data_IF_316132900230
#
_entry.id   IF_316132900230
#
_cell.length_a   1.000
_cell.length_b   1.000
_cell.length_c   1.000
_cell.angle_alpha   90.00
_cell.angle_beta   90.00
_cell.angle_gamma   90.00
#
_symmetry.space_group_name_H-M   'P 1'
#
loop_
_entity.id
_entity.type
_entity.pdbx_description
1 polymer ?
#
# COMPACT_ATOMS: atom_id res chain seq x y z
N UNK A 1 -26.76 14.03 -12.72
CA UNK A 1 -25.67 12.89 -13.48
C UNK A 1 -24.27 12.21 -12.54
N UNK A 2 -23.76 12.71 -11.37
CA UNK A 2 -23.25 11.83 -10.39
C UNK A 2 -23.60 10.95 -10.00
N UNK A 3 -24.86 10.86 -9.16
CA UNK A 3 -25.47 9.72 -8.82
C UNK A 3 -25.78 8.82 -9.69
N UNK A 4 -25.73 8.54 -11.30
CA UNK A 4 -26.04 7.40 -12.26
C UNK A 4 -24.45 7.21 -12.52
N UNK A 5 -23.46 7.66 -12.35
CA UNK A 5 -22.29 7.63 -12.52
C UNK A 5 -21.70 6.77 -11.13
N UNK A 6 -21.77 7.35 -10.06
CA UNK A 6 -21.96 6.25 -9.10
C UNK A 6 -22.52 5.05 -9.14
N UNK A 7 -23.92 4.80 -9.43
CA UNK A 7 -24.64 3.90 -9.71
C UNK A 7 -23.54 2.92 -10.66
N UNK A 8 -23.35 3.23 -11.29
CA UNK A 8 -22.52 2.42 -12.80
C UNK A 8 -21.51 1.79 -12.39
N UNK A 9 -20.61 2.64 -11.51
CA UNK A 9 -18.97 2.36 -11.13
C UNK A 9 -19.62 0.82 -10.09
N UNK A 10 -20.16 1.29 -8.69
CA UNK A 10 -20.95 0.55 -7.73
C UNK A 10 -21.00 -0.90 -8.62
N UNK A 11 -22.10 -0.37 -9.60
CA UNK A 11 -22.17 -1.88 -10.46
C UNK A 11 -21.54 -2.72 -10.60
N UNK A 12 -20.63 -1.91 -11.69
CA UNK A 12 -19.40 -2.39 -11.85
C UNK A 12 -18.60 -3.29 -10.86
N UNK A 13 -18.30 -2.74 -9.75
CA UNK A 13 -17.57 -3.54 -8.96
C UNK A 13 -18.40 -4.90 -8.33
N UNK A 14 -19.84 -4.82 -8.02
CA UNK A 14 -20.73 -6.02 -7.59
C UNK A 14 -20.25 -7.30 -8.77
N UNK A 15 -20.61 -6.69 -10.17
CA UNK A 15 -20.42 -7.62 -11.23
C UNK A 15 -18.83 -8.20 -11.29
N UNK A 16 -17.55 -7.87 -10.90
CA UNK A 16 -16.73 -8.15 -10.70
C UNK A 16 -16.84 -9.54 -9.03
N UNK A 17 -16.98 -9.20 -7.98
CA UNK A 17 -17.63 -9.36 -7.03
C UNK A 17 -18.16 -10.94 -7.37
N UNK A 18 -19.01 -10.49 -7.88
CA UNK A 18 -20.16 -12.50 -8.54
C UNK A 18 -19.11 -13.28 -9.16
N UNK A 19 -18.12 -12.85 -9.66
CA UNK A 19 -17.39 -13.60 -10.85
C UNK A 19 -16.37 -14.80 -10.20
N UNK A 20 -15.79 -16.21 -10.62
CA UNK A 20 -14.89 -16.43 -10.30
C UNK A 20 -13.55 -15.51 -9.88
N UNK A 21 -13.09 -16.26 -8.85
CA UNK A 21 -11.63 -15.73 -8.20
C UNK A 21 -10.80 -15.72 -9.66
N UNK A 22 -10.70 -16.79 -10.60
CA UNK A 22 -9.78 -16.82 -11.67
C UNK A 22 -10.27 -16.00 -13.00
N UNK A 23 -11.17 -15.89 -12.53
CA UNK A 23 -12.14 -14.92 -13.73
C UNK A 23 -11.86 -13.47 -13.49
N UNK A 24 -12.02 -12.83 -12.30
CA UNK A 24 -11.73 -11.72 -11.29
C UNK A 24 -10.08 -11.37 -12.18
N UNK A 25 -8.77 -12.21 -11.60
CA UNK A 25 -7.92 -12.19 -11.92
C UNK A 25 -7.24 -12.14 -13.60
N UNK A 26 -8.47 -13.16 -14.47
CA UNK A 26 -7.91 -13.36 -15.73
C UNK A 26 -8.53 -11.72 -16.61
N UNK A 27 -9.60 -11.34 -16.01
CA UNK A 27 -10.06 -9.79 -16.76
C UNK A 27 -9.29 -8.76 -16.35
N UNK A 28 -8.76 -8.62 -14.68
CA UNK A 28 -7.38 -7.48 -14.23
C UNK A 28 -6.52 -7.77 -15.11
N UNK A 29 -6.10 -8.87 -15.40
CA UNK A 29 -4.74 -9.23 -16.41
C UNK A 29 -4.88 -8.78 -17.74
N UNK A 30 -5.86 -8.96 -18.41
CA UNK A 30 -6.68 -8.27 -19.48
C UNK A 30 -6.29 -6.81 -20.05
N UNK A 31 -7.17 -6.26 -18.55
CA UNK A 31 -7.32 -4.47 -18.48
C UNK A 31 -5.54 -4.33 -18.49
N UNK A 32 -4.23 -4.74 -17.71
CA UNK A 32 -3.37 -4.74 -17.89
C UNK A 32 -2.65 -4.75 -18.59
N UNK A 33 -2.95 -5.76 -19.18
CA UNK A 33 -2.03 -5.81 -21.06
C UNK A 33 -2.68 -4.82 -21.92
N UNK A 34 -3.64 -4.56 -21.82
CA UNK A 34 -4.34 -3.62 -22.99
C UNK A 34 -3.81 -2.11 -22.52
N UNK A 35 -3.30 -1.63 -21.12
CA UNK A 35 -2.83 -0.68 -20.67
C UNK A 35 -1.09 -0.54 -20.89
N UNK A 36 -0.37 -2.35 -21.06
CA UNK A 36 0.85 -2.40 -21.75
C UNK A 36 0.55 -1.74 -23.08
N UNK A 37 0.12 -2.45 -23.77
CA UNK A 37 0.23 -2.64 -25.52
C UNK A 37 -0.16 -0.92 -25.92
N UNK A 38 -1.08 -0.50 -25.41
CA UNK A 38 -1.70 0.89 -25.64
C UNK A 38 -0.91 2.34 -25.11
N UNK A 39 -0.95 3.32 -26.12
CA UNK A 39 -0.02 4.29 -25.38
C UNK A 39 -0.96 4.84 -24.16
N UNK A 40 -0.56 5.26 -23.02
CA UNK A 40 -1.93 6.08 -21.78
C UNK A 40 -0.34 6.71 -21.02
N UNK A 41 -0.53 7.59 -20.07
CA UNK A 41 0.19 8.17 -19.07
C UNK A 41 0.48 7.02 -17.94
N UNK A 42 -0.45 5.99 -17.47
CA UNK A 42 0.32 5.27 -16.58
C UNK A 42 1.16 4.22 -17.21
N UNK A 43 1.71 3.97 -18.35
CA UNK A 43 2.21 2.68 -18.64
C UNK A 43 3.43 3.71 -18.60
N UNK A 44 3.46 5.59 -19.26
CA UNK A 44 4.37 6.09 -19.06
C UNK A 44 5.22 6.40 -17.51
N UNK A 45 4.30 6.54 -16.80
CA UNK A 45 4.81 6.82 -14.95
C UNK A 45 5.58 5.53 -14.74
N UNK A 46 4.64 4.38 -15.01
CA UNK A 46 5.81 3.24 -14.49
C UNK A 46 7.00 2.72 -15.15
N UNK A 47 6.81 3.01 -16.44
CA UNK A 47 8.01 3.28 -17.13
C UNK A 47 9.23 3.61 -16.71
N UNK A 48 8.58 5.26 -16.59
CA UNK A 48 9.94 5.96 -15.63
C UNK A 48 10.22 5.48 -14.37
N UNK A 49 9.34 5.18 -13.79
CA UNK A 49 9.74 4.72 -12.43
C UNK A 49 10.66 3.78 -12.46
N UNK A 50 10.12 2.75 -12.73
CA UNK A 50 11.34 1.45 -12.88
C UNK A 50 12.78 1.62 -13.60
N UNK A 51 12.61 2.61 -14.96
CA UNK A 51 13.72 2.69 -15.20
C UNK A 51 15.02 3.73 -14.37
N UNK A 52 14.23 4.27 -13.69
CA UNK A 52 15.34 4.93 -12.68
C UNK A 52 15.03 4.41 -11.35
N UNK A 53 14.67 3.37 -10.57
CA UNK A 53 14.71 2.48 -9.73
C UNK A 53 15.21 1.47 -10.17
N UNK A 54 15.48 0.51 -11.33
CA UNK A 54 16.50 -0.75 -11.62
C UNK A 54 17.33 -0.36 -12.97
N UNK A 55 17.91 0.84 -12.67
CA UNK A 55 18.91 1.44 -14.40
C UNK A 55 19.75 0.00 -14.63
N UNK A 56 20.10 -1.35 -13.57
CA UNK A 56 20.29 -2.60 -14.34
C UNK A 56 19.89 -2.85 -15.55
N UNK A 57 18.65 -2.78 -15.52
CA UNK A 57 17.63 -3.54 -16.27
C UNK A 57 18.13 -3.23 -17.40
N UNK A 58 18.62 -4.09 -18.54
CA UNK A 58 17.98 -3.75 -20.26
C UNK A 58 16.96 -3.66 -20.61
N UNK A 59 17.10 -2.76 -21.44
CA UNK A 59 15.52 -2.30 -22.66
C UNK A 59 14.55 -3.66 -22.41
N UNK A 60 15.02 -5.12 -22.90
CA UNK A 60 14.00 -6.14 -22.93
C UNK A 60 13.38 -6.34 -21.50
N UNK A 61 14.23 -6.53 -20.57
CA UNK A 61 14.23 -6.77 -18.95
C UNK A 61 13.18 -5.66 -18.29
N UNK A 62 13.04 -4.66 -18.95
CA UNK A 62 12.45 -3.49 -18.39
C UNK A 62 11.17 -3.71 -19.03
N UNK A 63 11.33 -3.65 -19.85
CA UNK A 63 9.54 -3.95 -20.63
C UNK A 63 8.93 -5.15 -20.33
N UNK A 64 9.60 -6.23 -19.77
CA UNK A 64 8.72 -7.63 -19.41
C UNK A 64 8.28 -6.82 -17.95
N UNK A 65 9.11 -6.09 -17.28
CA UNK A 65 9.04 -6.11 -15.78
C UNK A 65 7.71 -5.10 -15.92
N UNK A 66 7.74 -3.77 -16.47
CA UNK A 66 6.67 -3.12 -17.39
C UNK A 66 5.30 -3.53 -17.35
N UNK A 67 5.65 -4.79 -18.19
CA UNK A 67 4.06 -5.48 -19.21
C UNK A 67 3.49 -6.59 -17.79
N UNK A 68 4.34 -7.08 -17.07
CA UNK A 68 3.82 -7.85 -16.12
C UNK A 68 3.70 -6.61 -14.39
N UNK A 69 4.00 -5.72 -14.60
CA UNK A 69 3.76 -4.67 -13.50
C UNK A 69 2.17 -4.39 -13.62
N UNK A 70 1.48 -3.54 -15.19
CA UNK A 70 0.43 -3.03 -15.36
C UNK A 70 -0.24 -4.27 -15.52
N UNK A 71 -0.28 -5.80 -15.87
CA UNK A 71 -0.88 -7.09 -15.61
C UNK A 71 -1.43 -6.85 -14.17
N UNK A 72 -0.50 -7.16 -13.21
CA UNK A 72 -0.40 -7.37 -11.96
C UNK A 72 -0.97 -6.26 -10.73
N UNK A 73 -0.64 -4.67 -11.45
CA UNK A 73 -1.82 -4.07 -10.89
C UNK A 73 -3.49 -4.17 -11.23
N UNK A 74 -3.53 -4.16 -12.51
CA UNK A 74 -4.85 -4.74 -13.15
C UNK A 74 -5.58 -6.08 -12.57
N UNK A 75 -4.80 -6.46 -11.93
CA UNK A 75 -5.47 -7.98 -10.94
C UNK A 75 -5.75 -7.49 -9.58
N UNK A 76 -4.81 -6.19 -9.16
CA UNK A 76 -4.81 -5.97 -7.89
C UNK A 76 -5.90 -4.88 -7.51
N UNK A 77 -6.23 -4.27 -8.66
CA UNK A 77 -7.60 -3.11 -9.02
C UNK A 77 -8.85 -4.31 -9.25
N UNK A 78 -9.13 -5.21 -9.68
CA UNK A 78 -10.30 -5.98 -9.56
C UNK A 78 -10.44 -7.15 -8.59
N UNK A 79 -8.85 -7.37 -7.63
CA UNK A 79 -9.37 -8.28 -6.68
C UNK A 79 -9.73 -7.25 -5.44
N UNK A 80 -9.11 -5.93 -5.42
CA UNK A 80 -9.62 -4.66 -4.52
C UNK A 80 -11.42 -4.54 -5.08
N UNK A 81 -11.76 -4.64 -6.04
CA UNK A 81 -13.11 -4.56 -6.45
C UNK A 81 -14.04 -5.45 -5.55
N UNK A 82 -13.58 -6.92 -5.49
CA UNK A 82 -14.11 -7.63 -4.88
C UNK A 82 -14.28 -7.14 -3.14
N UNK A 83 -13.10 -7.13 -2.92
CA UNK A 83 -13.14 -6.60 -0.86
C UNK A 83 -13.87 -5.82 -1.00
N UNK A 84 -14.20 -4.35 -1.66
CA UNK A 84 -14.93 -3.62 -1.00
C UNK A 84 -16.42 -3.93 -1.08
N UNK A 85 -16.55 -5.36 -2.01
CA UNK A 85 -17.95 -6.13 -1.67
C UNK A 85 -18.11 -7.02 -0.83
N UNK A 86 -17.36 -7.89 -0.49
CA UNK A 86 -17.21 -9.02 0.23
C UNK A 86 -17.65 -8.89 1.28
N UNK A 87 -18.27 -9.47 2.18
CA UNK A 87 -17.96 -9.57 3.74
C UNK A 87 -16.58 -10.01 4.16
N UNK A 88 -15.83 -9.38 5.11
CA UNK A 88 -14.27 -9.52 5.55
C UNK A 88 -13.74 -10.99 5.09
N UNK A 89 -14.67 -12.11 6.01
CA UNK A 89 -14.11 -13.43 5.99
C UNK A 89 -14.03 -13.67 4.88
N UNK A 90 -14.51 -13.30 3.78
CA UNK A 90 -14.29 -13.62 2.70
C UNK A 90 -13.67 -13.67 1.57
N UNK A 91 -12.88 -12.41 1.97
CA UNK A 91 -11.31 -11.99 2.05
C UNK A 91 -10.47 -12.64 2.29
N UNK A 92 -10.68 -12.92 3.60
CA UNK A 92 -9.55 -13.83 4.37
C UNK A 92 -9.61 -15.34 3.84
N UNK A 93 -10.20 -15.89 3.21
CA UNK A 93 -10.44 -17.23 2.83
C UNK A 93 -9.39 -17.21 1.91
N UNK A 94 -8.81 -16.27 1.31
CA UNK A 94 -7.72 -15.90 0.14
C UNK A 94 -6.95 -16.12 0.64
N UNK A 95 -6.16 -15.33 2.00
CA UNK A 95 -4.95 -15.13 2.79
C UNK A 95 -4.42 -16.88 2.80
N UNK A 96 -3.43 -17.45 2.42
CA UNK A 96 -3.25 -18.92 2.70
C UNK A 96 -2.16 -19.09 2.53
N UNK A 97 -1.20 -18.30 3.02
CA UNK A 97 -0.12 -18.16 3.82
C UNK A 97 0.18 -17.26 5.05
N UNK A 98 0.80 -17.30 6.14
CA UNK A 98 1.27 -16.13 7.04
C UNK A 98 2.66 -16.34 6.98
N UNK A 99 3.72 -15.18 7.16
CA UNK A 99 4.88 -15.36 7.26
C UNK A 99 5.03 -14.28 8.58
N UNK A 100 5.37 -14.48 9.65
CA UNK A 100 5.54 -13.54 11.04
C UNK A 100 4.89 -13.06 12.03
N UNK A 101 3.64 -14.13 11.88
CA UNK A 101 2.44 -13.96 12.74
C UNK A 101 2.77 -13.36 13.90
N UNK A 102 4.03 -14.26 14.94
CA UNK A 102 4.35 -14.00 16.26
C UNK A 102 4.70 -12.75 16.19
N UNK A 103 5.45 -12.11 15.26
CA UNK A 103 5.67 -10.42 15.22
C UNK A 103 4.43 -8.97 15.52
N UNK A 104 3.38 -9.65 14.77
CA UNK A 104 2.54 -9.37 15.07
C UNK A 104 1.72 -9.02 16.46
N UNK A 105 1.80 -10.62 17.03
CA UNK A 105 1.22 -11.02 18.33
C UNK A 105 1.89 -11.00 19.37
N UNK A 106 3.14 -10.39 19.64
CA UNK A 106 3.97 -9.95 20.29
C UNK A 106 3.53 -8.39 20.31
N UNK A 107 3.71 -8.11 19.38
CA UNK A 107 3.60 -6.31 19.40
C UNK A 107 2.04 -6.12 19.99
N UNK A 108 0.95 -6.63 19.72
CA UNK A 108 -0.32 -6.55 20.14
C UNK A 108 -0.38 -6.53 21.98
N UNK A 109 0.83 -7.83 22.52
CA UNK A 109 0.35 -8.09 23.50
C UNK A 109 1.68 -7.22 24.50
N UNK A 110 2.03 -6.45 24.04
CA UNK A 110 3.43 -5.61 24.35
C UNK A 110 2.55 -4.45 25.60
N UNK A 111 1.65 -3.52 24.66
CA UNK A 111 1.19 -2.99 25.70
C UNK A 111 1.11 -1.39 25.22
N UNK A 112 2.26 -1.88 24.13
CA UNK A 112 2.81 -0.17 23.40
C UNK A 112 1.84 0.15 21.88
N UNK A 113 2.19 1.12 21.89
CA UNK A 113 1.43 1.01 20.42
C UNK A 113 1.76 0.91 19.28
N UNK A 114 0.89 0.19 18.83
CA UNK A 114 1.13 -0.98 17.26
C UNK A 114 1.43 0.44 16.21
N UNK A 115 2.34 0.45 15.16
CA UNK A 115 2.97 1.15 14.32
C UNK A 115 2.50 0.40 12.88
N UNK A 116 1.18 -0.49 12.12
CA UNK A 116 1.16 -0.82 11.10
C UNK A 116 2.08 0.09 9.58
N UNK A 117 3.18 -0.56 8.93
CA UNK A 117 4.25 -0.17 7.84
C UNK A 117 3.41 -0.75 6.79
N UNK A 118 3.01 -0.46 5.57
CA UNK A 118 2.87 -0.76 4.80
C UNK A 118 3.16 0.21 3.49
N UNK A 119 2.95 -0.78 1.83
CA UNK A 119 2.89 0.06 1.18
C UNK A 119 1.97 -0.15 -0.24
N UNK A 120 1.85 0.66 -1.18
CA UNK A 120 0.97 0.08 -2.07
C UNK A 120 1.73 -1.44 -3.30
N UNK A 121 1.91 -2.39 -2.52
CA UNK A 121 2.42 -3.47 -2.94
C UNK A 121 1.46 -4.49 -2.46
N UNK A 122 1.25 -5.37 -3.72
CA UNK A 122 0.46 -6.32 -3.68
C UNK A 122 -1.08 -6.03 -3.58
N UNK A 123 -1.88 -6.16 -2.72
CA UNK A 123 -3.10 -5.80 -2.43
C UNK A 123 -3.38 -5.70 -0.81
N UNK A 124 -3.24 -4.74 -1.20
CA UNK A 124 -3.36 -3.48 0.49
C UNK A 124 -5.17 -3.35 0.95
N UNK A 125 -6.34 -4.00 0.01
CA UNK A 125 -7.12 -3.78 0.33
C UNK A 125 -7.95 -5.40 1.16
N UNK A 126 -6.61 -6.54 0.52
CA UNK A 126 -7.11 -7.61 1.44
C UNK A 126 -6.59 -7.31 2.60
N UNK A 127 -5.17 -7.38 2.84
CA UNK A 127 -4.12 -6.88 4.00
C UNK A 127 -5.09 -6.25 4.87
N UNK A 128 -5.84 -5.23 4.31
CA UNK A 128 -6.81 -4.29 5.33
C UNK A 128 -7.69 -5.35 6.29
N UNK A 129 -8.13 -6.34 5.93
CA UNK A 129 -9.17 -7.30 6.43
C UNK A 129 -8.23 -7.87 7.10
N UNK A 130 -7.15 -8.37 6.69
CA UNK A 130 -6.90 -9.19 7.41
C UNK A 130 -6.26 -8.61 8.69
N UNK A 131 -5.56 -7.33 8.62
CA UNK A 131 -5.19 -6.47 9.74
C UNK A 131 -6.01 -5.96 10.69
N UNK A 132 -7.02 -5.68 10.24
CA UNK A 132 -8.46 -5.31 10.88
C UNK A 132 -8.81 -6.39 11.84
N UNK A 133 -8.58 -7.80 11.66
CA UNK A 133 -9.53 -8.94 12.23
C UNK A 133 -8.37 -9.04 13.72
N UNK A 134 -7.05 -8.23 13.54
CA UNK A 134 -6.59 -8.76 14.71
C UNK A 134 -6.12 -7.36 15.38
N UNK A 135 -5.89 -5.99 14.97
CA UNK A 135 -5.50 -5.21 15.34
C UNK A 135 -6.18 -3.85 15.73
N UNK A 136 -7.75 -4.17 14.91
CA UNK A 136 -9.10 -3.07 14.84
C UNK A 136 -8.22 -1.23 14.84
N UNK A 137 -7.63 -1.38 14.00
CA UNK A 137 -6.16 -0.14 13.92
C UNK A 137 -7.09 1.36 13.38
N UNK A 138 -6.77 2.60 13.69
CA UNK A 138 -7.09 3.90 12.69
C UNK A 138 -6.16 3.57 11.61
N UNK A 139 -6.53 3.81 10.60
CA UNK A 139 -6.24 3.86 9.54
C UNK A 139 -6.71 4.76 8.19
N UNK A 140 -5.65 5.95 8.02
CA UNK A 140 -5.89 6.95 7.15
C UNK A 140 -6.78 6.58 6.13
N UNK A 141 -7.92 7.55 5.57
CA UNK A 141 -8.63 7.72 4.72
C UNK A 141 -8.79 8.39 3.99
N UNK A 142 -8.60 8.52 2.48
CA UNK A 142 -8.70 10.03 1.69
C UNK A 142 -10.12 9.46 0.89
N UNK A 143 -11.04 10.32 1.27
CA UNK A 143 -12.50 9.77 0.43
C UNK A 143 -12.29 9.76 -1.47
N UNK A 144 -12.66 9.08 -2.00
CA UNK A 144 -12.78 9.05 -3.55
C UNK A 144 -13.93 10.21 -4.10
N UNK A 145 -13.92 10.88 -5.17
CA UNK A 145 -14.42 12.05 -5.58
C UNK A 145 -15.90 11.08 -5.88
N UNK A 146 -16.30 9.91 -6.16
CA UNK A 146 -17.58 10.00 -6.49
C UNK A 146 -17.98 9.37 -4.73
N UNK A 147 -19.29 10.31 -4.72
CA UNK A 147 -19.69 10.07 -3.23
C UNK A 147 -20.29 8.79 -3.52
N UNK A 148 -21.06 7.90 -4.47
CA UNK A 148 -21.25 6.82 -4.14
C UNK A 148 -20.45 5.55 -3.57
N UNK A 149 -18.95 5.31 -4.11
CA UNK A 149 -17.90 4.76 -3.68
C UNK A 149 -17.55 5.16 -2.20
N UNK A 150 -17.21 6.49 -1.72
CA UNK A 150 -16.73 6.94 -0.77
C UNK A 150 -17.65 6.43 0.16
N UNK A 151 -18.95 6.26 0.40
CA UNK A 151 -20.35 5.26 1.05
C UNK A 151 -20.27 3.91 0.68
N UNK A 152 -19.35 3.34 -0.21
CA UNK A 152 -19.23 2.04 0.18
C UNK A 152 -18.18 1.45 1.35
N UNK A 153 -16.93 2.57 0.78
CA UNK A 153 -15.72 2.31 0.96
C UNK A 153 -15.66 2.45 2.55
N UNK A 154 -16.46 3.60 2.60
CA UNK A 154 -16.92 3.94 4.64
C UNK A 154 -17.31 3.10 5.20
N UNK A 155 -18.18 2.23 4.50
CA UNK A 155 -19.22 1.24 5.33
C UNK A 155 -17.92 0.10 5.60
N UNK A 156 -17.15 -0.70 4.40
CA UNK A 156 -16.36 -1.77 4.45
C UNK A 156 -15.10 -1.69 5.45
N UNK A 157 -14.82 -0.43 5.65
CA UNK A 157 -13.57 0.26 6.22
C UNK A 157 -13.93 0.50 7.75
N UNK A 158 -15.23 -0.31 8.36
CA UNK A 158 -15.39 -0.06 9.67
C UNK A 158 -16.08 -1.53 10.04
N UNK A 159 -16.27 -2.47 9.32
CA UNK A 159 -16.79 -3.46 9.52
C UNK A 159 -16.40 -4.45 10.90
N UNK A 160 -14.69 -4.23 10.93
CA UNK A 160 -13.90 -5.13 11.82
C UNK A 160 -13.68 -4.32 12.91
N UNK A 161 -14.50 -3.29 13.38
CA UNK A 161 -14.69 -2.38 14.71
C UNK A 161 -12.89 -1.35 14.41
N UNK A 162 -12.44 -1.37 13.43
CA UNK A 162 -11.50 -0.37 13.25
C UNK A 162 -12.00 0.91 12.56
N UNK A 163 -11.10 1.98 12.82
CA UNK A 163 -11.29 3.95 12.34
C UNK A 163 -10.83 3.88 11.41
N UNK A 164 -11.47 5.12 10.49
CA UNK A 164 -10.32 5.71 9.45
C UNK A 164 -10.40 6.93 9.88
N UNK A 165 -9.34 8.09 9.58
CA UNK A 165 -8.76 9.05 10.29
C UNK A 165 -8.65 9.66 8.60
N UNK A 166 -9.06 10.90 9.11
CA UNK A 166 -8.97 11.78 7.19
C UNK A 166 -7.28 12.19 7.61
N UNK A 167 -6.99 12.34 6.02
CA UNK A 167 -5.20 12.78 6.06
C UNK A 167 -5.25 14.36 5.75
N UNK A 168 -5.72 14.65 7.11
CA UNK A 168 -5.99 16.45 7.33
C UNK A 168 -5.00 16.15 8.87
N UNK A 169 -4.44 17.73 9.45
CA UNK A 169 -3.91 17.80 10.82
C UNK A 169 -4.50 17.25 11.95
N UNK A 170 -5.83 16.92 11.66
CA UNK A 170 -6.29 16.58 13.27
C UNK A 170 -6.58 14.82 13.21
N UNK A 171 -6.28 14.10 11.47
CA UNK A 171 -6.40 13.10 11.59
C UNK A 171 -5.16 12.37 12.04
N UNK A 172 -3.98 13.28 11.39
CA UNK A 172 -2.78 12.59 12.01
C UNK A 172 -2.93 12.94 13.65
N UNK A 173 -3.50 13.79 13.98
CA UNK A 173 -2.91 14.38 15.38
C UNK A 173 -3.75 12.77 16.46
N UNK A 174 -5.41 12.63 15.77
CA UNK A 174 -5.86 11.30 16.20
C UNK A 174 -4.83 9.88 16.13
N UNK A 175 -4.00 10.30 15.04
CA UNK A 175 -2.95 8.75 15.26
C UNK A 175 -2.21 9.08 16.14
N UNK A 176 -1.45 9.89 16.11
CA UNK A 176 -0.57 10.23 17.11
C UNK A 176 -1.13 9.55 18.27
N UNK A 177 -2.56 10.56 18.72
CA UNK A 177 -2.71 10.08 20.34
C UNK A 177 -3.25 8.50 20.57
N UNK A 178 -3.75 7.46 19.44
CA UNK A 178 -3.82 6.53 19.53
C UNK A 178 -2.71 5.30 19.76
N UNK A 179 -1.51 5.82 18.72
CA UNK A 179 0.17 5.27 19.41
C UNK A 179 0.28 5.55 20.61
N UNK A 180 0.55 6.91 21.06
CA UNK A 180 0.62 6.93 22.47
C UNK A 180 -0.37 6.47 23.76
N UNK A 181 -1.60 5.85 23.61
CA UNK A 181 -2.62 5.21 24.45
C UNK A 181 -2.23 3.75 23.98
N UNK A 182 -1.26 3.03 23.02
CA UNK A 182 -1.61 1.74 23.39
C UNK A 182 -2.00 1.32 22.46
N UNK A 183 -2.67 1.81 21.64
CA UNK A 183 -3.82 1.63 20.05
C UNK A 183 -3.24 1.32 18.99
N UNK A 184 -3.49 0.41 18.18
CA UNK A 184 -3.30 0.22 16.93
C UNK A 184 -3.75 1.18 15.42
N UNK A 185 -2.25 1.31 14.68
CA UNK A 185 -2.55 2.25 13.14
C UNK A 185 -1.83 1.59 12.22
N UNK A 186 -2.59 1.86 10.87
CA UNK A 186 -1.83 1.41 9.92
C UNK A 186 -1.54 2.48 8.78
N UNK A 187 -0.46 2.44 8.31
CA UNK A 187 0.33 3.54 7.25
C UNK A 187 0.77 3.17 6.36
N UNK A 188 0.12 3.66 5.06
CA UNK A 188 0.91 3.86 3.71
C UNK A 188 2.07 4.53 3.68
N UNK A 189 3.53 4.47 3.59
CA UNK A 189 4.44 5.05 3.69
C UNK A 189 5.14 5.42 2.48
N UNK A 190 4.45 4.84 1.46
CA UNK A 190 5.14 4.79 0.00
C UNK A 190 4.46 6.23 -1.01
N UNK A 191 3.28 6.96 -0.18
CA UNK A 191 2.87 8.18 -0.68
C UNK A 191 3.98 9.10 -0.66
N UNK A 192 4.23 9.79 -1.85
CA UNK A 192 5.26 11.40 -1.44
C UNK A 192 4.69 12.09 -0.71
N UNK A 193 5.12 12.64 0.60
CA UNK A 193 4.98 13.60 1.41
C UNK A 193 5.03 15.24 1.00
N UNK A 194 4.79 16.59 1.82
CA UNK A 194 4.65 17.25 1.58
C UNK A 194 6.79 17.82 1.63
N UNK A 195 7.33 18.55 1.31
CA UNK A 195 8.85 18.69 1.03
C UNK A 195 9.27 18.94 2.72
N UNK A 196 8.57 19.47 3.38
CA UNK A 196 9.11 20.09 4.96
C UNK A 196 8.74 18.74 5.55
N UNK A 197 7.98 17.79 5.37
CA UNK A 197 7.61 16.78 6.14
C UNK A 197 8.44 15.64 6.24
N UNK A 198 8.83 15.46 4.81
CA UNK A 198 9.98 14.45 4.66
C UNK A 198 11.48 14.28 4.32
N UNK A 199 12.52 13.42 3.90
CA UNK A 199 13.91 13.89 3.95
C UNK A 199 13.90 13.07 2.20
N UNK A 200 14.86 13.53 1.60
CA UNK A 200 15.70 12.90 0.49
C UNK A 200 16.90 11.87 1.11
N UNK A 201 16.11 10.45 0.72
CA UNK A 201 16.78 9.04 1.24
C UNK A 201 17.11 8.02 0.12
N UNK A 202 18.44 7.61 0.20
CA UNK A 202 18.10 6.37 -1.20
C UNK A 202 17.26 5.44 -0.98
N UNK A 203 16.84 5.16 -2.51
CA UNK A 203 15.79 4.23 -2.34
C UNK A 203 15.89 3.98 -4.18
N UNK A 204 15.98 1.81 -4.08
CA UNK A 204 16.46 1.39 -4.80
C UNK A 204 17.22 1.71 -6.01
N UNK A 205 17.60 2.01 -7.17
CA UNK A 205 18.42 2.96 -7.81
C UNK A 205 18.62 4.45 -8.05
N UNK A 206 17.82 5.06 -7.27
CA UNK A 206 17.39 6.15 -6.96
C UNK A 206 16.99 6.97 -5.58
N UNK A 207 17.05 7.96 -5.75
CA UNK A 207 16.51 8.87 -3.97
C UNK A 207 14.73 9.04 -4.22
N UNK A 208 14.43 9.11 -2.85
CA UNK A 208 12.90 8.86 -2.95
C UNK A 208 12.67 10.47 -1.65
N UNK A 209 11.65 11.07 -1.78
CA UNK A 209 11.18 11.80 -0.75
C UNK A 209 10.44 11.13 -0.06
N UNK A 210 10.85 10.38 1.61
CA UNK A 210 10.02 9.58 2.41
C UNK A 210 9.88 10.36 3.54
N UNK A 211 8.54 10.09 3.79
CA UNK A 211 8.29 10.85 5.13
C UNK A 211 8.38 10.47 6.67
N UNK A 212 9.18 11.90 7.53
CA UNK A 212 9.38 11.70 8.65
C UNK A 212 8.06 11.10 9.37
N UNK A 213 6.96 10.66 9.48
CA UNK A 213 5.67 10.63 10.13
C UNK A 213 5.82 9.38 10.82
N UNK A 214 6.28 8.16 10.21
CA UNK A 214 6.39 6.60 11.10
C UNK A 214 7.99 7.07 11.66
N UNK A 215 8.88 7.12 11.49
CA UNK A 215 10.02 7.57 11.93
C UNK A 215 9.90 8.07 13.35
N UNK A 216 8.94 9.42 13.19
CA UNK A 216 8.58 10.07 14.63
C UNK A 216 7.77 9.66 15.30
N UNK A 217 6.64 8.41 14.93
CA UNK A 217 5.89 8.07 16.11
C UNK A 217 6.97 6.98 17.14
N UNK A 218 7.79 5.94 16.42
CA UNK A 218 8.71 5.11 16.78
C UNK A 218 9.66 5.84 17.31
N UNK A 219 10.19 6.67 17.30
CA UNK A 219 11.52 6.89 17.89
C UNK A 219 11.09 7.30 19.66
N UNK A 220 9.64 7.52 19.78
CA UNK A 220 9.40 8.34 21.15
C UNK A 220 9.71 7.15 22.09
N UNK A 221 9.69 5.65 21.74
CA UNK A 221 10.07 4.21 22.91
C UNK A 221 8.86 3.70 23.53
N UNK A 222 8.16 4.45 22.84
CA UNK A 222 6.32 3.53 23.07
C UNK A 222 5.62 2.85 21.95
N UNK A 223 6.40 2.63 20.88
CA UNK A 223 5.80 2.30 19.46
C UNK A 223 6.23 0.92 19.28
N UNK A 224 5.93 0.36 18.83
CA UNK A 224 6.67 -1.15 17.51
C UNK A 224 5.73 -0.71 16.38
N UNK A 225 7.07 -0.79 15.65
CA UNK A 225 6.80 -1.03 14.01
C UNK A 225 6.29 -2.22 13.87
N UNK A 226 5.26 -2.60 12.77
CA UNK A 226 5.37 -3.87 11.99
C UNK A 226 4.83 -3.64 10.45
N UNK A 227 6.02 -4.07 9.91
CA UNK A 227 5.98 -3.97 8.23
C UNK A 227 4.86 -5.21 8.11
N UNK A 228 3.88 -4.99 7.24
CA UNK A 228 3.12 -5.87 6.99
C UNK A 228 2.19 -5.43 5.01
N UNK A 229 2.39 -6.67 4.21
CA UNK A 229 2.45 -6.92 3.00
C UNK A 229 1.79 -7.87 2.17
N UNK A 230 0.32 -8.01 2.02
CA UNK A 230 -0.27 -9.63 1.22
C UNK A 230 -0.03 -9.25 -0.34
N UNK A 231 0.93 -10.29 -0.65
CA UNK A 231 1.14 -10.45 -1.97
C UNK A 231 1.09 -11.42 -2.44
N UNK A 232 0.70 -11.51 -3.65
CA UNK A 232 -0.20 -12.62 -4.76
C UNK A 232 1.00 -13.95 -4.76
N UNK A 233 -0.02 -14.74 -4.47
CA UNK A 233 1.09 -16.05 -4.71
C UNK A 233 0.96 -16.47 -6.26
N UNK A 234 2.05 -16.71 -6.83
CA UNK A 234 2.01 -16.94 -8.45
C UNK A 234 1.26 -17.96 -8.85
N UNK A 235 0.58 -19.07 -8.39
CA UNK A 235 0.11 -19.42 -8.92
C UNK A 235 -1.31 -19.05 -8.83
N UNK A 236 -1.97 -17.78 -8.25
CA UNK A 236 -2.94 -16.94 -8.37
C UNK A 236 -4.45 -17.70 -7.26
N UNK A 237 -3.46 -18.42 -6.26
CA UNK A 237 -4.71 -19.34 -5.50
C UNK A 237 -5.41 -18.43 -4.11
N UNK A 238 -4.26 -17.13 -4.42
CA UNK A 238 -4.63 -16.24 -3.36
C UNK A 238 -3.23 -15.61 -2.51
N UNK A 239 -3.34 -14.91 -1.60
CA UNK A 239 -1.99 -14.02 -1.03
C UNK A 239 -1.31 -14.89 0.21
N UNK A 240 0.01 -14.33 0.11
CA UNK A 240 0.58 -14.85 1.27
C UNK A 240 1.03 -13.45 2.17
N UNK A 241 0.61 -13.26 3.42
CA UNK A 241 1.20 -11.96 4.48
C UNK A 241 2.26 -12.51 4.60
N UNK A 242 2.89 -11.00 4.74
CA UNK A 242 4.15 -10.69 5.41
C UNK A 242 4.26 -9.85 6.70
N UNK A 243 4.66 -10.27 7.65
CA UNK A 243 4.71 -9.49 9.24
C UNK A 243 6.44 -9.61 8.93
N UNK A 244 7.21 -8.37 9.48
CA UNK A 244 8.47 -7.98 10.09
C UNK A 244 8.66 -6.94 10.84
N UNK A 245 9.32 -7.42 12.43
CA UNK A 245 9.25 -6.29 12.75
C UNK A 245 10.45 -4.62 12.28
N UNK A 246 10.03 -3.78 13.00
CA UNK A 246 10.54 -2.76 11.93
C UNK A 246 11.95 -2.98 12.66
N UNK A 247 12.93 -2.96 11.70
CA UNK A 247 14.83 -2.80 12.07
C UNK A 247 14.71 -1.55 13.65
N UNK A 248 16.05 -2.26 14.37
CA UNK A 248 16.43 -0.98 15.04
C UNK A 248 16.65 0.35 15.08
N UNK A 249 17.27 0.71 13.45
CA UNK A 249 17.64 2.10 12.78
C UNK A 249 16.19 2.69 12.90
N UNK A 250 14.98 2.19 12.72
CA UNK A 250 13.96 3.11 12.36
C UNK A 250 13.51 3.70 13.82
N UNK A 251 13.89 3.35 15.02
CA UNK A 251 13.55 3.78 16.52
C UNK A 251 14.54 4.60 16.61
N UNK A 252 16.03 4.94 15.85
CA UNK A 252 16.85 5.95 16.30
C UNK A 252 15.92 7.47 16.46
N UNK A 253 17.21 8.23 17.19
CA UNK A 253 16.44 9.85 17.13
C UNK A 253 17.17 10.68 16.63
N UNK A 254 18.23 10.41 15.69
CA UNK A 254 18.68 11.03 14.41
C UNK A 254 17.39 10.37 13.17
N UNK A 255 16.85 11.56 12.65
CA UNK A 255 15.72 11.33 11.41
C UNK A 255 16.19 11.10 10.68
N UNK A 256 17.32 11.28 9.64
CA UNK A 256 18.02 10.65 8.61
C UNK A 256 18.61 9.26 8.44
N UNK A 257 18.55 8.82 9.65
CA UNK A 257 19.08 7.29 9.99
C UNK A 257 17.45 6.24 9.45
N UNK A 258 16.60 6.90 10.52
CA UNK A 258 15.44 6.01 10.80
C UNK A 258 14.45 6.53 9.79
N UNK A 259 14.61 7.47 8.71
CA UNK A 259 14.18 7.55 7.71
C UNK A 259 14.51 7.07 6.48
N UNK A 260 15.74 6.84 6.56
CA UNK A 260 16.77 5.65 5.57
C UNK A 260 16.63 4.52 6.12
N UNK A 261 16.38 4.16 7.16
CA UNK A 261 15.98 2.70 7.24
C UNK A 261 14.44 2.37 7.15
N UNK A 262 13.15 3.65 6.74
CA UNK A 262 12.22 2.72 6.70
C UNK A 262 12.02 3.48 4.80
N UNK A 263 13.13 3.81 4.40
CA UNK A 263 13.15 3.75 2.56
C UNK A 263 13.89 2.99 2.45
N UNK A 264 14.79 2.07 3.03
CA UNK A 264 15.43 0.86 2.69
C UNK A 264 14.31 -0.77 2.85
N UNK A 265 13.97 -0.45 4.27
CA UNK A 265 13.00 -1.69 3.86
C UNK A 265 11.62 -1.32 3.04
N UNK A 266 11.14 -0.22 2.49
CA UNK A 266 10.23 -0.21 1.59
C UNK A 266 11.33 -0.42 0.21
N UNK A 267 12.40 -0.16 0.26
CA UNK A 267 12.78 -0.95 -1.47
C UNK A 267 13.25 -2.19 -1.38
N UNK A 268 13.71 -3.09 -0.32
CA UNK A 268 13.46 -3.95 -0.24
C UNK A 268 12.09 -4.96 -0.50
N UNK A 269 11.37 -4.76 0.33
CA UNK A 269 9.92 -5.36 -0.18
C UNK A 269 9.43 -4.98 -1.55
N UNK A 270 9.99 -3.95 -1.96
CA UNK A 270 9.86 -3.84 -3.53
C UNK A 270 10.50 -4.47 -4.86
N UNK A 271 12.07 -4.70 -4.22
CA UNK A 271 12.48 -5.14 -4.94
C UNK A 271 12.24 -6.97 -4.87
N UNK A 272 11.82 -7.37 -3.92
CA UNK A 272 11.65 -8.85 -3.73
C UNK A 272 10.30 -9.06 -4.52
N UNK A 273 9.38 -7.63 -4.94
CA UNK A 273 8.26 -8.48 -4.93
C UNK A 273 7.86 -7.15 -6.50
N UNK A 274 8.94 -6.96 -7.30
CA UNK A 274 8.70 -6.05 -8.25
C UNK A 274 7.56 -5.64 -9.25
N UNK A 275 7.36 -7.22 -9.72
CA UNK A 275 5.88 -6.65 -10.83
C UNK A 275 4.11 -6.60 -9.77
N UNK A 276 4.66 -6.82 -8.27
CA UNK A 276 3.13 -6.26 -8.00
C UNK A 276 3.26 -4.96 -7.21
N UNK A 277 4.16 -4.59 -7.13
CA UNK A 277 4.41 -2.49 -6.35
C UNK A 277 3.46 -1.82 -7.68
N UNK A 278 2.64 -0.93 -7.06
CA UNK A 278 2.06 0.12 -7.89
C UNK A 278 3.23 1.25 -8.53
N UNK A 279 3.73 0.85 -9.38
CA UNK A 279 4.80 1.79 -10.44
C UNK A 279 3.75 3.16 -10.89
N UNK A 280 2.55 2.60 -11.35
CA UNK A 280 1.45 3.59 -11.87
C UNK A 280 1.23 5.06 -11.09
N UNK A 281 2.14 4.90 -9.84
CA UNK A 281 2.10 6.33 -8.65
C UNK A 281 3.22 6.90 -8.75
N UNK A 282 2.85 8.17 -9.33
CA UNK A 282 3.86 9.38 -9.42
C UNK A 282 4.82 9.49 -8.25
N UNK A 283 5.38 8.98 -7.47
CA UNK A 283 6.22 9.10 -6.16
C UNK A 283 7.28 10.08 -6.25
N UNK A 284 7.80 10.32 -7.26
CA UNK A 284 9.13 10.95 -7.86
C UNK A 284 8.64 12.35 -8.21
N UNK A 285 7.58 13.40 -7.63
CA UNK A 285 7.59 14.52 -8.63
C UNK A 285 8.09 15.63 -8.45
N UNK A 286 8.16 15.34 -6.70
CA UNK A 286 9.82 16.38 -6.17
C UNK A 286 11.01 15.40 -6.38
N UNK A 287 11.94 16.19 -6.78
CA UNK A 287 13.18 16.14 -6.82
C UNK A 287 14.21 16.95 -5.86
N UNK A 288 15.80 16.04 -5.14
CA UNK A 288 16.46 17.46 -4.78
C UNK A 288 16.56 18.59 -5.47
N UNK A 289 17.14 19.34 -4.89
CA UNK A 289 17.05 20.86 -5.59
C UNK A 289 18.80 20.38 -6.66
N UNK A 290 18.23 21.16 -7.86
CA UNK A 290 19.37 21.26 -9.02
C UNK A 290 18.81 19.72 -10.17
N UNK A 291 17.77 18.75 -9.44
CA UNK A 291 17.60 17.61 -10.45
C UNK A 291 16.09 18.15 -11.13
N UNK A 292 16.17 17.47 -12.53
CA UNK A 292 15.16 17.54 -13.34
C UNK A 292 13.95 16.54 -12.57
N UNK A 293 12.76 17.19 -13.11
CA UNK A 293 11.65 16.38 -13.02
C UNK A 293 11.00 15.51 -13.83
N UNK A 294 11.32 14.28 -13.12
CA UNK A 294 10.31 13.11 -14.24
C UNK A 294 8.65 12.89 -15.00
N UNK A 295 7.83 14.24 -14.22
CA UNK A 295 6.64 13.65 -14.70
C UNK A 295 6.05 15.33 -14.24
#
# INVERSE_FOLDING_TARGET
MEKFKGALVVGGLRLFAMLPWRAVQGLGAAIGWLMWKLPNRSREVARINISHCFPELSAAELDKLLGQSLMDIGRTLTESACAWIWPPQKSLQYIREVEGMEVLEEALASGDGLVGITSHLGNWEVLNHFYCSYAKPIIFYRPPKLKAVDDLLKKQRVQLGNRVAPSTPEGIISVIKEVRRGGCVGIPCDPEPDLGSGLFVPYLGTTALTSKFVPSLLSRGKARGVFFHAVRLPDGSGYKVILEAAPADMYDKDMEVSVAALSRELARYVRDYPSQYMWTMKRFKKRPEGEARWY
#
